data_IF_373310337062
#
_entry.id   IF_373310337062
#
_cell.length_a   1.000
_cell.length_b   1.000
_cell.length_c   1.000
_cell.angle_alpha   90.00
_cell.angle_beta   90.00
_cell.angle_gamma   90.00
#
_symmetry.space_group_name_H-M   'P 1'
#
loop_
_entity.id
_entity.type
_entity.pdbx_description
1 polymer ?
#
# COMPACT_ATOMS: atom_id res chain seq x y z
N UNK A 1 -10.17 -7.59 1.85
CA UNK A 1 -9.70 -7.64 0.05
C UNK A 1 -8.74 -6.66 -0.26
N UNK A 2 -7.98 -7.23 -1.21
CA UNK A 2 -6.59 -6.89 -2.07
C UNK A 2 -7.14 -5.82 -2.87
N UNK A 3 -6.46 -4.46 -2.95
CA UNK A 3 -6.29 -3.88 -3.79
C UNK A 3 -4.97 -3.15 -4.25
N UNK A 4 -4.96 -3.13 -5.47
CA UNK A 4 -3.41 -2.72 -6.11
C UNK A 4 -3.63 -0.96 -6.35
N UNK A 5 -3.09 0.10 -5.89
CA UNK A 5 -2.83 0.97 -6.09
C UNK A 5 -1.60 1.93 -7.01
N UNK A 6 -2.03 2.06 -7.92
CA UNK A 6 -1.11 2.98 -8.59
C UNK A 6 -0.33 4.18 -7.67
N UNK A 7 0.53 4.11 -8.07
CA UNK A 7 1.16 5.66 -7.82
C UNK A 7 1.92 6.36 -8.70
N UNK A 8 1.58 7.87 -8.80
CA UNK A 8 3.18 8.47 -9.67
C UNK A 8 4.43 8.41 -9.52
N UNK A 9 5.34 7.92 -10.38
CA UNK A 9 6.19 8.34 -9.85
C UNK A 9 7.10 9.92 -10.60
N UNK A 10 7.37 10.37 -8.95
CA UNK A 10 8.24 11.40 -9.18
C UNK A 10 7.24 12.41 -8.68
N UNK A 11 6.02 12.83 -9.35
CA UNK A 11 4.99 13.83 -9.28
C UNK A 11 3.64 13.23 -8.58
N UNK A 12 3.54 14.10 -7.02
CA UNK A 12 2.40 13.80 -6.03
C UNK A 12 1.19 14.28 -6.80
N UNK A 13 1.08 15.23 -7.66
CA UNK A 13 0.16 15.49 -8.23
C UNK A 13 -0.86 14.84 -9.37
N UNK A 14 -0.02 13.69 -9.62
CA UNK A 14 -0.36 12.84 -10.77
C UNK A 14 -1.39 11.33 -9.73
N UNK A 15 -1.47 11.35 -8.85
CA UNK A 15 -1.97 10.66 -7.51
C UNK A 15 -3.77 11.23 -7.83
N UNK A 16 -4.69 9.85 -8.34
CA UNK A 16 -5.75 10.17 -8.05
C UNK A 16 -6.83 10.35 -6.94
N UNK A 17 -7.88 11.24 -6.70
CA UNK A 17 -8.47 10.51 -5.81
C UNK A 17 -8.65 9.46 -5.53
N UNK A 18 -9.31 8.58 -6.22
CA UNK A 18 -9.33 7.03 -5.76
C UNK A 18 -8.50 6.69 -5.26
N UNK A 19 -7.00 6.56 -5.69
CA UNK A 19 -6.35 5.99 -4.90
C UNK A 19 -5.83 6.60 -3.41
N UNK A 20 -6.19 8.02 -3.37
CA UNK A 20 -6.40 8.48 -1.75
C UNK A 20 -7.40 7.97 -1.03
N UNK A 21 -7.78 7.72 -1.56
CA UNK A 21 -9.55 7.10 -0.91
C UNK A 21 -9.12 5.75 -0.34
N UNK A 22 -8.90 4.74 -1.26
CA UNK A 22 -8.05 3.48 -1.04
C UNK A 22 -6.96 3.22 0.25
N UNK A 23 -6.03 4.25 -0.35
CA UNK A 23 -4.85 4.21 1.00
C UNK A 23 -5.87 4.80 2.24
N UNK A 24 -6.57 5.63 2.30
CA UNK A 24 -7.28 6.37 3.74
C UNK A 24 -8.08 5.16 4.32
N UNK A 25 -8.66 4.08 3.63
CA UNK A 25 -10.02 3.56 3.89
C UNK A 25 -8.84 1.54 4.23
N UNK A 26 -7.66 1.29 4.22
CA UNK A 26 -6.97 0.58 4.07
C UNK A 26 -6.47 0.22 5.70
N UNK A 27 -6.42 -1.05 5.95
CA UNK A 27 -6.08 -1.70 7.49
C UNK A 27 -4.68 -1.42 7.35
N UNK A 28 -3.93 -1.92 6.27
CA UNK A 28 -2.24 -2.03 5.94
C UNK A 28 -1.97 -1.65 4.59
N UNK A 29 -1.01 -1.30 4.45
CA UNK A 29 -0.42 -1.19 2.95
C UNK A 29 0.50 -1.23 3.20
N UNK A 30 0.91 -2.70 1.87
CA UNK A 30 1.96 -3.59 1.48
C UNK A 30 2.72 -2.68 0.06
N UNK A 31 4.00 -2.20 0.39
CA UNK A 31 5.07 -1.58 -0.92
C UNK A 31 5.96 -2.36 -1.01
N UNK A 32 6.91 -2.10 -1.91
CA UNK A 32 8.00 -2.36 -1.87
C UNK A 32 9.37 -1.74 -1.40
N UNK A 33 9.15 0.03 -1.43
CA UNK A 33 10.31 0.59 -0.71
C UNK A 33 9.15 0.98 0.67
N UNK A 34 9.25 1.00 1.72
CA UNK A 34 8.43 1.06 2.83
C UNK A 34 9.35 3.14 3.28
N UNK A 35 10.35 3.09 2.85
CA UNK A 35 10.68 4.25 3.38
C UNK A 35 9.80 5.54 2.07
N UNK A 36 10.13 4.94 0.53
CA UNK A 36 9.51 6.01 0.00
C UNK A 36 7.97 5.96 0.19
N UNK A 37 7.32 5.36 0.15
CA UNK A 37 6.09 5.15 0.67
C UNK A 37 5.36 5.78 1.42
N UNK A 38 6.40 5.82 2.83
CA UNK A 38 6.42 6.54 3.74
C UNK A 38 6.32 8.13 3.72
N UNK A 39 7.04 8.84 2.60
CA UNK A 39 7.19 10.11 2.16
C UNK A 39 6.32 10.05 1.59
N UNK A 40 5.40 9.42 1.01
CA UNK A 40 4.53 9.83 -0.03
C UNK A 40 3.20 9.76 0.80
N UNK A 41 3.00 8.90 1.80
CA UNK A 41 2.08 9.23 2.81
C UNK A 41 1.69 10.36 4.06
N UNK A 42 3.00 10.49 4.49
CA UNK A 42 3.25 11.41 4.90
C UNK A 42 2.51 13.10 4.45
N UNK A 43 3.12 13.15 2.58
CA UNK A 43 2.55 14.17 2.23
C UNK A 43 0.96 13.88 2.15
N UNK A 44 0.75 13.39 2.34
CA UNK A 44 -0.63 12.92 1.61
C UNK A 44 -1.85 12.91 3.24
N UNK A 45 -1.07 13.31 4.59
CA UNK A 45 -1.47 13.04 5.57
C UNK A 45 -2.35 11.62 6.27
N UNK A 46 -1.63 11.06 5.44
CA UNK A 46 -2.19 8.96 6.06
C UNK A 46 -0.95 8.71 6.77
N UNK A 47 -1.95 8.15 8.16
CA UNK A 47 -0.85 7.10 8.61
C UNK A 47 -1.25 5.87 8.86
N UNK A 48 -0.71 4.70 8.15
CA UNK A 48 -1.47 3.13 8.32
C UNK A 48 -0.03 2.17 8.37
N UNK A 49 -0.09 1.50 8.95
CA UNK A 49 1.28 0.25 9.03
C UNK A 49 1.27 -0.04 7.66
N UNK A 50 2.60 0.10 7.58
CA UNK A 50 3.21 -0.57 6.72
C UNK A 50 4.29 -1.67 6.61
N UNK A 51 3.40 -3.00 5.14
CA UNK A 51 4.97 -4.11 5.57
C UNK A 51 5.26 -3.40 3.88
N UNK A 52 6.48 -4.38 4.16
CA UNK A 52 7.88 -4.58 2.67
C UNK A 52 7.06 -5.78 1.68
N UNK A 53 6.83 -5.65 1.08
CA UNK A 53 6.69 -6.66 -0.40
C UNK A 53 7.61 -6.49 -1.51
N UNK A 54 8.67 -6.98 -1.84
CA UNK A 54 9.38 -6.98 -2.49
C UNK A 54 10.06 -8.63 -3.05
N UNK A 55 10.85 -8.88 -4.19
CA UNK A 55 10.93 -10.27 -4.82
C UNK A 55 11.83 -10.85 -3.54
N UNK A 56 12.50 -10.37 -2.59
CA UNK A 56 13.10 -11.71 -1.37
C UNK A 56 12.11 -11.89 -0.62
N UNK A 57 11.08 -11.52 -0.33
CA UNK A 57 10.04 -11.64 0.52
C UNK A 57 8.57 -12.51 0.14
N UNK A 58 8.09 -12.04 -1.40
CA UNK A 58 7.42 -12.45 -1.96
C UNK A 58 6.22 -14.00 -1.17
N UNK A 59 6.83 -14.92 -1.36
CA UNK A 59 6.90 -16.10 -1.26
C UNK A 59 6.55 -16.33 0.73
N UNK A 60 6.59 -15.54 1.38
CA UNK A 60 6.66 -15.45 2.75
C UNK A 60 5.10 -14.40 3.42
N UNK A 61 5.31 -13.21 2.68
CA UNK A 61 4.47 -12.06 2.86
C UNK A 61 3.18 -12.42 1.99
N UNK A 62 2.90 -12.99 0.64
CA UNK A 62 1.96 -13.24 -0.03
C UNK A 62 1.10 -14.03 0.90
N UNK A 63 1.17 -14.96 1.14
CA UNK A 63 0.15 -16.02 2.05
C UNK A 63 -0.15 -15.22 2.79
N UNK A 64 0.29 -14.23 3.88
CA UNK A 64 -0.08 -13.62 5.08
C UNK A 64 -0.77 -12.58 4.84
N UNK A 65 -0.68 -11.50 3.94
CA UNK A 65 -1.64 -10.77 3.00
C UNK A 65 -2.79 -11.02 2.94
N UNK A 66 -2.97 -12.40 1.96
CA UNK A 66 -4.03 -13.13 1.63
C UNK A 66 -5.14 -13.71 3.04
N UNK A 67 -4.66 -14.28 3.99
CA UNK A 67 -4.94 -14.57 5.24
C UNK A 67 -5.64 -12.91 6.10
N UNK A 68 -5.00 -12.06 6.07
CA UNK A 68 -5.37 -11.21 6.50
C UNK A 68 -6.95 -10.84 5.59
N UNK A 69 -6.66 -10.33 4.62
CA UNK A 69 -7.96 -10.11 3.39
C UNK A 69 -8.76 -11.23 3.55
N UNK A 70 -8.91 -12.25 3.91
CA UNK A 70 -9.89 -13.36 4.12
C UNK A 70 -10.67 -13.08 5.52
N UNK A 71 -10.01 -12.97 6.17
CA UNK A 71 -10.38 -12.06 7.97
C UNK A 71 -10.95 -10.85 7.63
N UNK A 72 -11.09 -10.34 6.28
CA UNK A 72 -12.18 -8.91 6.04
C UNK A 72 -11.12 -7.86 6.45
N UNK A 73 -9.57 -7.89 6.37
CA UNK A 73 -9.12 -6.35 6.67
C UNK A 73 -9.05 -5.82 5.09
N UNK A 74 -8.84 -4.63 4.90
CA UNK A 74 -8.21 -3.49 3.42
C UNK A 74 -7.04 -3.84 3.58
N UNK A 75 -7.00 -4.69 2.52
CA UNK A 75 -4.90 -4.43 2.20
C UNK A 75 -4.94 -3.73 1.07
N UNK A 76 -3.98 -2.37 0.80
CA UNK A 76 -3.67 -1.95 -0.21
C UNK A 76 -2.57 -2.03 -0.36
N UNK A 77 -2.63 -2.61 -1.69
CA UNK A 77 -0.72 -2.54 -2.65
C UNK A 77 -0.35 -1.43 -3.18
N UNK A 78 0.67 -0.73 -3.21
CA UNK A 78 1.01 0.19 -3.61
C UNK A 78 2.28 -0.12 -4.78
N UNK A 79 1.53 0.12 -6.10
CA UNK A 79 2.95 -0.23 -7.09
C UNK A 79 3.24 0.79 -7.90
N UNK A 80 4.39 1.11 -8.50
CA UNK A 80 4.71 2.31 -8.75
C UNK A 80 4.43 2.24 -10.38
#
# INVERSE_FOLDING_TARGET
MLTFVPTPIGNLGDITLRAIETLKEADLIACEDTRHSLKLLKRLEISKPLTALHDHNEDRRIPELLEKAKAGEKIAIISD
#
